data_IF_375386248768
#
_entry.id   IF_375386248768
#
_cell.length_a   1.000
_cell.length_b   1.000
_cell.length_c   1.000
_cell.angle_alpha   90.00
_cell.angle_beta   90.00
_cell.angle_gamma   90.00
#
_symmetry.space_group_name_H-M   'P 1'
#
loop_
_entity.id
_entity.type
_entity.pdbx_description
1 polymer ?
#
# COMPACT_ATOMS: atom_id res chain seq x y z
N UNK A 1 0.51 -39.90 13.01
CA UNK A 1 1.86 -38.54 12.84
C UNK A 1 2.74 -39.12 14.06
N UNK A 2 3.98 -38.33 14.39
CA UNK A 2 4.90 -38.18 14.99
C UNK A 2 4.62 -37.30 16.31
N UNK A 3 4.37 -37.38 17.62
CA UNK A 3 4.03 -36.99 18.62
C UNK A 3 5.35 -36.12 19.75
N UNK A 4 4.94 -35.05 19.94
CA UNK A 4 6.00 -34.60 20.52
C UNK A 4 6.74 -35.48 22.03
N UNK A 5 6.11 -36.55 22.58
CA UNK A 5 6.44 -37.38 23.42
C UNK A 5 7.21 -38.81 22.14
N UNK A 6 7.32 -38.52 21.20
CA UNK A 6 7.94 -39.44 20.62
C UNK A 6 9.38 -39.07 20.44
N UNK A 7 9.12 -37.62 20.23
CA UNK A 7 10.87 -36.85 20.03
C UNK A 7 11.35 -36.77 21.36
N UNK A 8 10.65 -36.67 22.71
CA UNK A 8 11.33 -36.85 23.52
C UNK A 8 11.91 -37.95 23.96
N UNK A 9 11.29 -39.03 23.44
CA UNK A 9 11.19 -40.47 23.62
C UNK A 9 12.89 -40.81 23.03
N UNK A 10 12.69 -40.54 21.92
CA UNK A 10 13.69 -40.76 20.73
C UNK A 10 15.30 -39.86 21.48
N UNK A 11 14.90 -38.97 21.87
CA UNK A 11 15.90 -37.60 22.37
C UNK A 11 16.74 -38.13 23.49
N UNK A 12 15.92 -39.11 24.72
CA UNK A 12 16.21 -39.44 25.74
C UNK A 12 15.88 -38.13 26.60
N UNK A 13 15.01 -37.68 26.65
CA UNK A 13 14.65 -35.92 27.32
C UNK A 13 13.25 -36.11 27.54
N UNK A 14 12.76 -35.19 28.57
CA UNK A 14 11.55 -34.82 28.91
C UNK A 14 10.73 -34.25 27.89
N UNK A 15 9.31 -34.41 27.62
CA UNK A 15 8.63 -33.43 26.91
C UNK A 15 8.88 -31.82 27.25
N UNK A 16 8.54 -31.49 28.47
CA UNK A 16 9.36 -30.23 28.96
C UNK A 16 10.68 -30.04 28.29
N UNK A 17 11.52 -30.64 28.07
CA UNK A 17 12.60 -30.26 27.48
C UNK A 17 12.99 -30.48 26.25
N UNK A 18 12.49 -30.83 25.43
CA UNK A 18 11.14 -30.88 24.07
C UNK A 18 10.77 -29.30 23.59
N UNK A 19 9.83 -29.09 24.72
CA UNK A 19 8.88 -27.77 24.17
C UNK A 19 9.78 -26.87 24.49
N UNK A 20 10.72 -26.67 25.71
CA UNK A 20 11.86 -25.58 25.79
C UNK A 20 12.55 -25.35 24.45
N UNK A 21 13.13 -26.37 24.29
CA UNK A 21 14.31 -26.73 22.94
C UNK A 21 13.49 -25.79 21.55
N UNK A 22 11.80 -26.54 21.19
CA UNK A 22 11.76 -26.05 20.34
C UNK A 22 10.77 -24.64 19.84
N UNK A 23 10.29 -24.04 21.26
CA UNK A 23 9.84 -22.69 21.69
C UNK A 23 10.87 -21.97 22.10
N UNK A 24 12.43 -21.94 22.63
CA UNK A 24 13.35 -21.18 22.98
C UNK A 24 13.08 -20.84 24.50
N UNK A 25 12.20 -20.92 25.37
CA UNK A 25 11.92 -20.62 26.56
C UNK A 25 12.50 -20.50 27.71
N UNK A 26 13.46 -21.63 27.52
CA UNK A 26 14.59 -21.45 28.42
C UNK A 26 15.58 -22.18 28.17
N UNK A 27 16.80 -21.99 28.61
CA UNK A 27 18.24 -22.03 28.01
C UNK A 27 18.61 -23.88 27.88
N UNK A 28 18.86 -24.31 27.09
CA UNK A 28 19.11 -25.80 27.33
C UNK A 28 20.24 -25.92 27.03
N UNK A 29 21.33 -27.14 27.84
CA UNK A 29 22.63 -27.25 27.34
C UNK A 29 22.44 -28.11 25.89
N UNK A 30 23.52 -27.43 25.26
CA UNK A 30 24.16 -27.45 23.63
C UNK A 30 23.47 -29.20 23.11
N UNK A 31 23.99 -29.99 23.89
CA UNK A 31 23.87 -31.48 23.30
C UNK A 31 22.52 -32.03 23.85
N UNK A 32 22.15 -31.52 24.83
CA UNK A 32 20.49 -31.76 24.76
C UNK A 32 19.39 -31.34 23.82
N UNK A 33 19.85 -29.93 23.59
CA UNK A 33 19.31 -29.07 21.81
C UNK A 33 19.38 -29.83 20.60
N UNK A 34 20.86 -30.35 20.40
CA UNK A 34 20.93 -30.65 19.62
C UNK A 34 20.75 -32.36 19.28
N UNK A 35 19.86 -32.98 20.54
CA UNK A 35 19.83 -34.21 20.51
C UNK A 35 18.29 -34.06 20.29
N UNK A 36 17.63 -33.08 20.72
CA UNK A 36 16.37 -33.04 19.97
C UNK A 36 16.09 -32.26 18.76
N UNK A 37 17.00 -31.65 18.11
CA UNK A 37 16.82 -31.12 16.92
C UNK A 37 17.13 -32.53 15.68
N UNK A 38 17.75 -33.56 16.26
CA UNK A 38 17.81 -34.75 15.51
C UNK A 38 16.84 -35.61 15.35
N UNK A 39 16.18 -35.50 16.85
CA UNK A 39 15.16 -36.39 16.66
C UNK A 39 13.81 -35.90 16.16
N UNK A 40 13.41 -34.31 15.87
CA UNK A 40 12.46 -33.89 15.37
C UNK A 40 12.62 -34.42 13.60
N UNK A 41 13.92 -33.91 13.54
CA UNK A 41 14.46 -34.22 11.65
C UNK A 41 14.27 -35.66 11.43
N UNK A 42 14.81 -36.88 12.13
CA UNK A 42 14.83 -38.14 12.34
C UNK A 42 12.65 -38.81 12.35
N UNK A 43 12.26 -38.29 13.20
CA UNK A 43 11.15 -38.14 12.94
C UNK A 43 9.85 -37.91 11.93
N UNK A 44 10.09 -36.63 10.89
CA UNK A 44 9.74 -35.91 10.46
C UNK A 44 9.22 -34.91 11.30
N UNK A 45 9.23 -35.05 12.81
CA UNK A 45 8.06 -34.11 14.01
C UNK A 45 7.88 -32.36 13.45
N UNK A 46 6.41 -32.14 12.93
CA UNK A 46 6.23 -30.50 12.84
C UNK A 46 5.46 -30.53 14.31
N UNK A 47 5.96 -29.00 15.26
CA UNK A 47 5.23 -28.66 15.88
C UNK A 47 3.72 -28.19 15.75
N UNK A 48 2.90 -28.93 16.54
CA UNK A 48 1.44 -28.41 15.98
C UNK A 48 1.70 -26.89 16.86
N UNK A 49 1.51 -26.07 15.73
CA UNK A 49 1.05 -24.40 15.96
C UNK A 49 -0.33 -24.20 17.39
N UNK A 50 -1.11 -25.25 16.59
CA UNK A 50 -2.36 -25.17 17.07
C UNK A 50 -2.18 -25.24 18.63
N UNK A 51 -1.71 -26.45 19.05
CA UNK A 51 -1.19 -26.90 20.23
C UNK A 51 -0.70 -25.90 21.16
N UNK A 52 0.10 -25.12 20.39
CA UNK A 52 1.19 -24.07 21.25
C UNK A 52 0.21 -22.48 21.42
N UNK A 53 -0.92 -22.46 20.66
CA UNK A 53 -1.69 -21.18 20.36
C UNK A 53 -2.84 -21.15 21.41
N UNK A 54 -2.92 -22.91 22.02
CA UNK A 54 -3.67 -23.15 23.37
C UNK A 54 -2.99 -22.60 24.35
N UNK A 55 -1.81 -22.76 24.34
CA UNK A 55 -1.03 -22.25 25.54
C UNK A 55 -0.52 -20.78 25.36
N UNK A 56 -0.34 -20.37 24.66
CA UNK A 56 0.20 -18.88 24.37
C UNK A 56 -0.83 -18.16 24.20
N UNK A 57 -1.55 -18.26 23.96
CA UNK A 57 -3.19 -17.33 23.70
C UNK A 57 -2.66 -16.50 21.88
N UNK A 58 -1.80 -17.17 21.34
CA UNK A 58 -1.47 -16.65 20.22
C UNK A 58 -1.07 -17.31 19.32
N UNK A 59 -1.69 -17.17 18.07
CA UNK A 59 -1.61 -18.11 17.15
C UNK A 59 -0.59 -17.67 15.96
N UNK A 60 0.43 -16.52 16.14
CA UNK A 60 1.39 -16.02 15.41
C UNK A 60 0.33 -15.79 13.72
N UNK A 61 -0.23 -15.46 13.75
CA UNK A 61 -0.97 -14.75 12.38
C UNK A 61 -1.38 -13.77 12.69
N UNK A 62 -1.25 -12.99 11.08
CA UNK A 62 -1.94 -11.64 10.87
C UNK A 62 -3.01 -11.64 9.47
N UNK A 63 -4.03 -11.10 9.95
CA UNK A 63 -5.21 -11.18 8.95
C UNK A 63 -4.85 -9.57 8.08
N UNK A 64 -5.03 -10.17 7.00
CA UNK A 64 -4.88 -8.99 5.90
C UNK A 64 -6.24 -8.94 5.00
N UNK A 65 -7.12 -7.87 4.93
CA UNK A 65 -8.05 -7.54 4.05
C UNK A 65 -7.80 -6.45 3.35
N UNK A 66 -7.30 -6.81 1.85
CA UNK A 66 -7.17 -5.74 1.12
C UNK A 66 -8.14 -5.98 -0.06
N UNK A 67 -8.99 -5.09 -1.16
CA UNK A 67 -9.57 -5.51 -2.04
C UNK A 67 -8.47 -5.10 -3.05
N UNK A 68 -8.98 -5.88 -4.29
CA UNK A 68 -8.60 -5.47 -5.82
C UNK A 68 -6.70 -6.45 -5.67
N UNK A 69 -6.54 -7.10 -5.33
CA UNK A 69 -5.04 -8.27 -5.04
C UNK A 69 -4.76 -8.36 -6.60
N UNK A 70 -5.24 -8.56 -7.48
CA UNK A 70 -4.76 -8.10 -8.75
C UNK A 70 -4.33 -6.89 -9.20
N UNK A 71 -4.54 -6.01 -8.91
CA UNK A 71 -3.90 -4.40 -9.02
C UNK A 71 -2.43 -4.76 -8.11
N UNK A 72 -1.36 -3.78 -9.08
CA UNK A 72 -0.06 -3.75 -8.54
C UNK A 72 0.35 -2.92 -7.49
N UNK A 73 -0.68 -2.02 -7.29
CA UNK A 73 -0.58 -1.10 -5.83
C UNK A 73 -0.53 -2.13 -4.67
N UNK A 74 -1.79 -3.00 -5.06
CA UNK A 74 -1.66 -3.90 -3.70
C UNK A 74 -1.14 -5.04 -3.56
N UNK A 75 -0.72 -5.53 -4.60
CA UNK A 75 0.43 -6.42 -5.02
C UNK A 75 1.93 -6.06 -3.91
N UNK A 76 2.47 -4.51 -4.56
CA UNK A 76 3.37 -4.12 -3.80
C UNK A 76 3.32 -3.86 -1.51
N UNK A 77 1.82 -3.71 -1.92
CA UNK A 77 1.44 -3.31 -0.60
C UNK A 77 1.79 -4.79 0.14
N UNK A 78 0.88 -6.16 -0.24
CA UNK A 78 1.10 -7.07 0.39
C UNK A 78 2.42 -7.73 0.43
N UNK A 79 3.47 -7.19 -0.51
CA UNK A 79 5.20 -7.92 -0.15
C UNK A 79 5.52 -7.38 1.28
N UNK A 80 5.34 -6.09 0.91
CA UNK A 80 5.58 -5.15 2.39
C UNK A 80 5.08 -6.11 3.42
N UNK A 81 4.00 -6.40 3.99
CA UNK A 81 3.37 -6.71 4.37
C UNK A 81 3.62 -8.04 4.78
N UNK A 82 4.21 -9.01 4.19
CA UNK A 82 5.06 -10.40 4.01
C UNK A 82 6.22 -10.23 4.71
N UNK A 83 6.66 -9.63 3.99
CA UNK A 83 8.31 -9.52 4.49
C UNK A 83 8.49 -8.87 5.72
N UNK A 84 7.82 -8.12 5.97
CA UNK A 84 7.63 -7.80 7.36
C UNK A 84 7.20 -8.50 8.41
N UNK A 85 5.95 -9.21 8.40
CA UNK A 85 4.96 -10.16 9.15
C UNK A 85 6.10 -11.31 9.15
N UNK A 86 6.74 -11.81 8.05
CA UNK A 86 7.74 -12.92 8.37
C UNK A 86 8.75 -12.95 8.90
N UNK A 87 9.85 -11.64 8.98
CA UNK A 87 10.59 -10.79 9.88
C UNK A 87 10.51 -11.17 11.29
N UNK A 88 9.33 -10.96 11.56
CA UNK A 88 9.09 -10.99 13.35
C UNK A 88 8.10 -12.38 13.34
N UNK A 89 8.31 -13.40 12.64
CA UNK A 89 7.50 -14.47 12.97
C UNK A 89 6.23 -15.09 12.91
N UNK A 90 5.47 -14.22 11.79
CA UNK A 90 4.24 -14.01 11.63
C UNK A 90 4.01 -15.05 10.57
N UNK A 91 3.05 -15.50 10.16
CA UNK A 91 2.10 -15.81 9.10
C UNK A 91 1.04 -14.67 8.56
N UNK A 92 0.79 -14.93 7.31
CA UNK A 92 -0.30 -14.30 6.99
C UNK A 92 -1.24 -14.84 6.47
N UNK A 93 -2.54 -14.65 6.61
CA UNK A 93 -4.20 -15.03 6.24
C UNK A 93 -4.85 -13.72 5.63
N UNK A 94 -4.34 -13.83 4.42
CA UNK A 94 -5.23 -13.01 3.30
C UNK A 94 -6.84 -13.14 2.90
N UNK A 95 -7.53 -11.80 2.83
CA UNK A 95 -9.11 -11.88 2.37
C UNK A 95 -8.89 -11.21 1.52
N UNK A 96 -10.09 -10.81 0.57
CA UNK A 96 -10.37 -9.70 -0.53
C UNK A 96 -11.39 -9.38 -0.23
N UNK A 97 -12.64 -8.26 0.31
CA UNK A 97 -12.83 -7.40 0.43
C UNK A 97 -14.04 -7.67 -0.79
N UNK A 98 -13.42 -7.36 -2.12
CA UNK A 98 -14.52 -6.63 -2.92
C UNK A 98 -14.39 -5.52 -3.26
N UNK A 99 -14.20 -4.55 -2.39
CA UNK A 99 -14.44 -3.28 -2.07
C UNK A 99 -16.46 -3.02 -2.05
N UNK A 100 -16.67 -4.27 -1.11
CA UNK A 100 -18.34 -4.63 -0.84
C UNK A 100 -18.26 -4.58 0.85
N UNK A 101 -19.04 -3.12 1.25
CA UNK A 101 -19.29 -3.57 2.59
C UNK A 101 -19.46 -4.28 3.32
N UNK A 102 -20.58 -5.42 3.01
CA UNK A 102 -21.04 -6.48 3.41
C UNK A 102 -20.40 -7.91 3.48
N UNK A 103 -19.86 -7.80 2.06
CA UNK A 103 -18.53 -8.96 2.23
C UNK A 103 -17.17 -8.35 2.98
N UNK A 104 -17.07 -7.19 2.61
CA UNK A 104 -15.72 -6.87 4.05
C UNK A 104 -15.84 -7.57 5.24
N UNK A 105 -17.05 -7.09 6.01
CA UNK A 105 -17.47 -7.41 7.54
C UNK A 105 -17.59 -9.15 7.70
N UNK A 106 -17.97 -9.88 6.57
CA UNK A 106 -18.06 -11.14 6.71
C UNK A 106 -16.41 -11.71 6.86
N UNK A 107 -15.70 -11.34 5.87
CA UNK A 107 -14.55 -11.59 5.82
C UNK A 107 -13.27 -11.58 6.79
N UNK A 108 -13.68 -10.23 7.60
CA UNK A 108 -13.05 -9.57 8.31
C UNK A 108 -13.34 -10.32 9.56
N UNK A 109 -14.44 -10.41 9.90
CA UNK A 109 -15.39 -12.01 10.72
C UNK A 109 -14.92 -13.43 10.50
N UNK A 110 -14.55 -13.68 9.30
CA UNK A 110 -13.51 -15.15 9.48
C UNK A 110 -12.25 -15.40 9.85
N UNK A 111 -11.46 -13.80 9.07
CA UNK A 111 -10.58 -13.50 9.87
C UNK A 111 -10.63 -13.78 11.53
N UNK A 112 -11.66 -13.03 12.25
CA UNK A 112 -11.43 -13.25 13.87
C UNK A 112 -11.79 -14.37 13.87
N UNK A 113 -12.35 -15.26 13.70
CA UNK A 113 -12.81 -16.32 13.69
C UNK A 113 -11.47 -17.39 13.77
N UNK A 114 -10.95 -17.18 12.54
CA UNK A 114 -9.55 -17.79 12.56
C UNK A 114 -8.36 -17.81 13.64
N UNK A 115 -9.10 -16.68 14.94
CA UNK A 115 -8.09 -16.06 16.15
C UNK A 115 -6.88 -15.10 15.62
N UNK A 116 -6.62 -14.71 14.05
CA UNK A 116 -5.24 -13.82 14.09
C UNK A 116 -4.92 -12.82 15.15
N UNK A 117 -3.82 -12.97 15.60
CA UNK A 117 -3.47 -11.74 16.79
C UNK A 117 -3.85 -10.91 16.08
N UNK A 118 -4.29 -9.93 15.27
CA UNK A 118 -4.40 -8.20 14.85
C UNK A 118 -4.77 -8.55 13.11
N UNK A 119 -5.14 -7.36 12.98
CA UNK A 119 -5.67 -7.51 11.68
C UNK A 119 -5.03 -6.20 10.59
N UNK A 120 -4.66 -6.12 9.49
CA UNK A 120 -4.05 -4.83 8.89
C UNK A 120 -5.15 -4.90 7.86
N UNK A 121 -6.42 -3.78 7.97
CA UNK A 121 -7.37 -4.25 6.85
C UNK A 121 -7.32 -2.84 5.75
N UNK A 122 -7.72 -2.81 4.71
CA UNK A 122 -8.26 -1.47 3.53
C UNK A 122 -9.64 -1.24 3.70
N UNK A 123 -10.00 -0.47 4.45
CA UNK A 123 -11.12 0.11 4.38
C UNK A 123 -12.51 0.19 3.23
N UNK A 124 -13.73 -0.27 3.35
CA UNK A 124 -14.58 -0.19 1.85
C UNK A 124 -14.97 1.49 1.95
N UNK A 125 -16.01 1.81 0.76
CA UNK A 125 -16.36 3.08 0.95
C UNK A 125 -17.50 3.42 2.31
N UNK A 126 -17.90 2.24 2.91
CA UNK A 126 -19.25 2.26 3.86
C UNK A 126 -18.46 1.62 5.04
N UNK A 127 -17.36 1.95 5.46
CA UNK A 127 -17.12 1.10 6.58
C UNK A 127 -17.44 1.05 8.32
N UNK A 128 -19.12 1.37 8.42
CA UNK A 128 -19.21 1.70 9.31
C UNK A 128 -19.59 0.56 10.53
N UNK A 129 -20.13 -0.69 9.80
CA UNK A 129 -20.69 -1.89 10.18
C UNK A 129 -18.88 -2.64 10.93
N UNK A 130 -18.11 -2.29 9.71
CA UNK A 130 -16.72 -3.15 9.88
C UNK A 130 -16.13 -2.39 11.12
N UNK A 131 -16.35 -0.72 11.49
CA UNK A 131 -15.52 -0.31 12.45
C UNK A 131 -16.24 -0.29 13.57
N UNK A 132 -17.64 -0.46 13.73
CA UNK A 132 -18.68 -0.97 15.06
C UNK A 132 -18.08 -2.72 15.93
N UNK A 133 -18.00 -3.05 14.50
CA UNK A 133 -17.62 -4.90 14.86
C UNK A 133 -16.01 -4.69 15.43
N UNK A 134 -15.19 -4.14 14.85
CA UNK A 134 -14.06 -4.36 15.13
C UNK A 134 -13.85 -3.39 16.55
N UNK A 135 -14.75 -2.58 17.10
CA UNK A 135 -14.76 -1.76 18.20
C UNK A 135 -15.10 -2.86 19.55
N UNK A 136 -16.49 -2.97 18.95
CA UNK A 136 -17.23 -4.23 19.94
C UNK A 136 -16.03 -5.23 20.58
N UNK A 137 -15.61 -5.74 19.19
CA UNK A 137 -14.89 -7.20 19.48
C UNK A 137 -13.06 -6.91 20.19
N UNK A 138 -12.83 -5.53 20.58
CA UNK A 138 -11.78 -5.17 20.68
C UNK A 138 -10.51 -6.10 19.90
N UNK A 139 -10.83 -5.82 18.52
CA UNK A 139 -9.87 -6.79 17.76
C UNK A 139 -8.37 -5.54 17.51
N UNK A 140 -7.46 -5.77 17.92
CA UNK A 140 -6.21 -5.26 17.18
C UNK A 140 -6.32 -4.98 15.87
N UNK A 141 -6.27 -3.57 15.54
CA UNK A 141 -6.31 -3.44 13.92
C UNK A 141 -6.04 -1.99 13.36
N UNK A 142 -5.10 -2.05 12.57
CA UNK A 142 -4.59 -0.87 11.46
C UNK A 142 -4.91 -0.67 10.38
N UNK A 143 -5.96 0.53 10.08
CA UNK A 143 -6.39 0.62 8.36
C UNK A 143 -5.47 1.01 7.55
N UNK A 144 -5.17 0.67 6.73
CA UNK A 144 -4.58 0.71 5.13
C UNK A 144 -4.69 1.68 4.34
N UNK A 145 -3.96 2.10 3.74
CA UNK A 145 -4.48 2.93 2.58
C UNK A 145 -5.05 4.00 2.78
N UNK A 146 -6.21 3.93 3.40
CA UNK A 146 -7.81 4.35 3.10
C UNK A 146 -7.92 5.07 4.37
N UNK A 147 -7.92 5.59 5.11
CA UNK A 147 -8.77 7.03 6.22
C UNK A 147 -9.78 6.53 6.82
N UNK A 148 -10.07 6.74 8.03
CA UNK A 148 -11.52 6.95 8.47
C UNK A 148 -11.25 8.31 9.36
N UNK A 149 -12.10 9.08 9.23
CA UNK A 149 -12.40 10.18 9.54
C UNK A 149 -13.38 10.10 10.36
N UNK A 150 -13.76 10.89 11.63
CA UNK A 150 -14.66 10.92 12.52
C UNK A 150 -16.04 12.41 11.84
N UNK A 151 -17.16 11.96 11.66
CA UNK A 151 -18.07 12.77 10.96
C UNK A 151 -17.79 14.40 12.04
N UNK A 152 -17.01 14.22 13.20
CA UNK A 152 -16.74 15.58 13.69
C UNK A 152 -16.01 16.11 12.93
N UNK A 153 -15.27 16.31 12.31
CA UNK A 153 -13.74 17.17 11.67
C UNK A 153 -14.55 17.57 9.87
N UNK A 154 -15.80 17.25 9.53
CA UNK A 154 -16.48 18.02 8.68
C UNK A 154 -16.87 19.17 8.31
N UNK A 155 -17.23 19.71 9.93
CA UNK A 155 -18.20 20.86 10.33
C UNK A 155 -16.52 21.83 10.69
N UNK A 156 -15.85 21.92 10.56
CA UNK A 156 -14.66 22.89 10.50
C UNK A 156 -14.72 23.95 9.30
N UNK A 157 -14.62 23.38 8.19
CA UNK A 157 -14.73 23.86 6.77
C UNK A 157 -15.77 24.84 6.30
N UNK A 158 -16.64 24.56 6.36
CA UNK A 158 -17.72 25.04 5.81
C UNK A 158 -17.95 27.02 6.68
N UNK A 159 -17.39 26.96 8.14
CA UNK A 159 -17.81 28.17 8.96
C UNK A 159 -17.11 29.31 8.89
N UNK A 160 -16.24 29.48 7.72
CA UNK A 160 -15.42 30.65 7.69
C UNK A 160 -16.18 31.91 6.30
N UNK A 161 -17.09 32.14 6.59
CA UNK A 161 -17.72 32.93 5.54
C UNK A 161 -18.87 33.72 6.54
N UNK A 162 -18.99 34.52 7.69
CA UNK A 162 -19.38 35.93 7.85
C UNK A 162 -19.46 36.59 9.40
N UNK A 163 -18.78 37.02 9.85
CA UNK A 163 -18.79 37.88 10.75
C UNK A 163 -18.39 39.27 11.23
N UNK A 164 -18.69 40.45 10.51
CA UNK A 164 -17.75 41.19 10.78
C UNK A 164 -18.17 41.78 12.37
N UNK A 165 -16.48 42.38 13.16
CA UNK A 165 -16.46 42.56 14.38
C UNK A 165 -15.07 43.04 14.48
N UNK A 166 -15.16 44.37 14.84
CA UNK A 166 -14.17 45.13 14.94
C UNK A 166 -13.27 44.87 16.74
N UNK A 167 -12.06 44.78 16.46
CA UNK A 167 -11.65 44.80 18.17
C UNK A 167 -10.43 45.04 17.91
N UNK A 168 -9.83 46.51 18.67
CA UNK A 168 -8.08 46.76 18.71
C UNK A 168 -7.81 45.78 19.60
N UNK A 169 -6.34 45.37 20.01
CA UNK A 169 -5.82 44.90 20.79
C UNK A 169 -4.21 44.75 20.75
N UNK A 170 -3.09 45.66 20.73
CA UNK A 170 -1.82 45.94 20.59
C UNK A 170 -1.45 44.81 21.66
N UNK A 171 -0.48 43.78 20.69
CA UNK A 171 0.31 43.01 22.04
C UNK A 171 1.47 42.19 21.14
N UNK A 172 2.89 43.05 21.04
CA UNK A 172 4.03 42.58 20.55
C UNK A 172 5.00 41.37 21.16
N UNK A 173 5.27 40.26 20.52
CA UNK A 173 5.89 38.58 21.14
C UNK A 173 6.34 38.80 20.26
N UNK A 174 7.69 38.82 20.01
CA UNK A 174 8.77 38.62 19.04
C UNK A 174 9.37 36.96 19.30
N UNK A 175 8.89 36.06 18.45
CA UNK A 175 9.15 34.49 18.79
C UNK A 175 10.22 34.36 17.53
N UNK A 176 11.62 34.21 17.81
CA UNK A 176 12.33 33.57 17.02
C UNK A 176 12.37 32.22 16.42
N UNK A 177 12.13 32.54 14.96
CA UNK A 177 12.26 31.13 13.79
C UNK A 177 13.23 30.62 14.27
N UNK A 178 13.42 28.87 14.48
CA UNK A 178 14.27 27.76 14.49
C UNK A 178 14.19 27.45 12.63
N UNK A 179 15.31 27.00 11.96
CA UNK A 179 15.00 26.49 11.02
C UNK A 179 14.64 25.05 11.10
N UNK A 180 13.45 24.46 11.12
CA UNK A 180 13.73 22.64 10.56
C UNK A 180 14.29 22.27 9.93
N UNK A 181 15.52 21.20 10.04
CA UNK A 181 15.83 20.78 9.02
C UNK A 181 15.06 19.22 8.54
N UNK A 182 15.12 18.80 7.12
CA UNK A 182 14.81 17.88 6.41
C UNK A 182 14.67 16.92 7.43
N UNK A 183 13.32 16.27 8.15
CA UNK A 183 13.01 15.70 8.95
C UNK A 183 12.68 14.03 7.96
N UNK A 184 12.88 12.83 7.60
CA UNK A 184 12.48 11.62 6.89
C UNK A 184 11.07 10.79 7.37
N UNK A 185 10.97 11.60 8.63
CA UNK A 185 9.64 10.99 9.22
C UNK A 185 7.83 11.69 8.54
N UNK A 186 7.40 10.50 8.49
CA UNK A 186 6.04 10.91 8.39
C UNK A 186 5.47 11.46 9.42
N UNK A 187 4.59 12.53 8.81
CA UNK A 187 3.60 13.17 9.81
C UNK A 187 3.02 12.09 10.67
N UNK A 188 2.98 12.45 12.17
CA UNK A 188 1.98 11.87 12.84
C UNK A 188 1.40 13.03 13.60
N UNK A 189 0.22 12.01 13.31
CA UNK A 189 -1.38 12.95 14.02
C UNK A 189 -1.86 11.91 14.85
N UNK A 190 -1.98 12.47 16.53
CA UNK A 190 -2.91 11.26 17.33
C UNK A 190 -3.95 11.78 17.53
N UNK A 191 -5.21 10.63 17.62
CA UNK A 191 -6.52 10.96 17.60
C UNK A 191 -7.15 10.18 18.65
N UNK A 192 -7.80 10.94 19.54
CA UNK A 192 -8.41 9.75 20.62
C UNK A 192 -9.66 8.94 20.21
N UNK A 193 -9.33 7.76 20.28
CA UNK A 193 -10.34 7.13 20.37
C UNK A 193 -10.73 6.16 19.03
N UNK A 194 -9.91 6.34 18.27
CA UNK A 194 -9.85 5.78 16.69
C UNK A 194 -9.01 4.23 16.29
N UNK A 195 -8.81 4.32 15.12
CA UNK A 195 -8.06 2.78 15.13
C UNK A 195 -6.35 4.03 14.44
N UNK A 196 -5.28 2.62 14.49
CA UNK A 196 -4.20 3.24 14.28
C UNK A 196 -4.48 3.00 12.70
N UNK A 197 -3.73 4.05 11.48
CA UNK A 197 -3.71 3.81 10.61
C UNK A 197 -2.84 4.73 9.78
N UNK A 198 -2.59 4.02 8.58
CA UNK A 198 -0.87 3.64 7.59
C UNK A 198 -1.60 4.18 6.43
N UNK A 199 -1.19 5.27 5.70
CA UNK A 199 -2.01 5.71 4.32
C UNK A 199 -0.66 6.67 3.81
N UNK A 200 -0.69 6.80 2.21
CA UNK A 200 0.05 7.56 1.68
C UNK A 200 -0.33 9.05 1.51
N UNK A 201 0.37 10.34 1.16
CA UNK A 201 -0.61 11.37 1.33
C UNK A 201 -1.04 11.44 -0.63
N UNK A 202 -2.15 12.27 -0.41
CA UNK A 202 -3.17 12.04 -1.55
C UNK A 202 -3.06 13.57 -2.21
N UNK A 203 -3.98 14.41 -1.34
CA UNK A 203 -3.96 15.85 -2.15
C UNK A 203 -2.74 16.88 -2.48
N UNK A 204 -1.50 16.77 -1.98
CA UNK A 204 -0.78 17.34 -2.49
C UNK A 204 0.18 16.69 -3.61
N UNK A 205 0.22 15.43 -3.78
CA UNK A 205 1.05 15.22 -4.98
C UNK A 205 0.22 15.18 -6.23
N UNK A 206 -1.59 15.05 -5.78
CA UNK A 206 -2.67 15.34 -7.05
C UNK A 206 -2.80 16.79 -7.37
N UNK A 207 -2.51 17.29 -6.67
CA UNK A 207 -2.06 18.89 -6.69
C UNK A 207 -1.15 18.76 -7.47
N UNK A 208 0.41 18.82 -7.63
CA UNK A 208 1.45 18.84 -8.20
C UNK A 208 0.93 18.25 -10.01
N UNK A 209 0.24 17.14 -9.71
CA UNK A 209 0.07 16.57 -11.44
C UNK A 209 -1.01 17.42 -12.30
N UNK A 210 -1.50 18.02 -11.12
CA UNK A 210 -2.77 19.03 -12.08
C UNK A 210 -2.15 20.47 -12.23
N UNK A 211 -0.99 20.57 -11.31
CA UNK A 211 -0.07 22.31 -11.49
C UNK A 211 0.78 22.11 -12.66
N UNK A 212 1.34 20.74 -12.44
CA UNK A 212 2.31 20.41 -13.74
C UNK A 212 2.04 20.77 -15.09
N UNK A 213 0.82 19.74 -15.28
CA UNK A 213 -0.41 19.87 -16.98
C UNK A 213 -1.00 21.37 -16.72
N UNK A 214 -0.81 22.10 -15.82
CA UNK A 214 -1.15 23.29 -16.42
C UNK A 214 0.12 24.21 -16.58
N UNK A 215 0.78 24.08 -15.77
CA UNK A 215 2.14 24.96 -16.39
C UNK A 215 2.80 24.31 -17.91
N UNK A 216 2.23 23.27 -18.24
CA UNK A 216 2.46 22.91 -19.73
C UNK A 216 1.44 23.56 -20.56
N UNK A 217 0.59 24.41 -20.46
CA UNK A 217 -0.57 25.33 -21.05
C UNK A 217 -2.07 24.71 -21.14
N UNK A 218 -1.60 23.20 -20.49
CA UNK A 218 -3.54 22.77 -20.58
C UNK A 218 -4.21 23.52 -19.54
N UNK A 219 -5.57 23.53 -20.08
CA UNK A 219 -6.69 24.61 -19.50
C UNK A 219 -7.58 23.41 -18.90
N UNK A 220 -7.76 22.46 -19.75
CA UNK A 220 -9.09 21.48 -19.24
C UNK A 220 -8.26 20.55 -19.55
N UNK A 221 -8.24 20.09 -17.92
CA UNK A 221 -7.75 18.95 -17.45
C UNK A 221 -8.88 18.00 -16.97
N UNK A 222 -8.98 16.88 -17.57
CA UNK A 222 -10.02 15.84 -16.86
C UNK A 222 -9.27 15.15 -15.85
N UNK A 223 -10.51 14.48 -15.06
CA UNK A 223 -9.98 13.72 -13.61
C UNK A 223 -10.78 12.36 -14.24
N UNK A 224 -10.17 11.47 -14.29
CA UNK A 224 -11.10 10.16 -13.97
C UNK A 224 -11.10 9.97 -12.45
N UNK A 225 -12.17 9.96 -11.83
CA UNK A 225 -11.88 9.55 -9.92
C UNK A 225 -12.00 8.08 -10.13
N UNK A 226 -11.74 7.90 -8.86
CA UNK A 226 -11.66 6.74 -8.12
C UNK A 226 -13.40 6.21 -7.69
N UNK A 227 -13.36 5.15 -7.07
CA UNK A 227 -15.07 4.44 -6.20
C UNK A 227 -15.39 5.93 -5.29
N UNK A 228 -16.64 6.55 -5.41
CA UNK A 228 -17.43 6.96 -4.60
C UNK A 228 -16.99 6.54 -3.19
N UNK A 229 -16.98 7.37 -2.19
CA UNK A 229 -16.48 7.34 -0.52
C UNK A 229 -16.01 6.73 -0.37
N UNK A 230 -14.79 6.47 -0.94
CA UNK A 230 -13.07 6.20 -0.82
C UNK A 230 -12.35 7.49 -0.23
N UNK A 231 -12.16 7.58 1.04
CA UNK A 231 -10.97 8.93 1.84
C UNK A 231 -10.27 8.86 0.66
N UNK A 232 -9.28 8.12 -0.27
CA UNK A 232 -8.54 8.32 -1.10
C UNK A 232 -9.08 8.94 -2.44
N UNK A 233 -9.95 8.73 -2.75
CA UNK A 233 -10.91 9.42 -4.00
C UNK A 233 -11.19 10.65 -3.17
N UNK A 234 -12.00 10.69 -2.15
CA UNK A 234 -11.86 12.50 -2.16
C UNK A 234 -10.30 12.93 -1.52
N UNK A 235 -9.76 12.65 -1.48
CA UNK A 235 -8.73 13.20 -1.09
C UNK A 235 -8.06 13.76 -2.36
N UNK A 236 -8.33 12.93 -3.66
CA UNK A 236 -7.18 12.93 -4.87
C UNK A 236 -8.34 14.10 -5.55
N UNK A 237 -9.66 14.44 -5.22
CA UNK A 237 -10.61 15.34 -6.13
C UNK A 237 -10.14 16.75 -5.26
N UNK A 238 -9.98 16.28 -3.98
CA UNK A 238 -9.49 18.02 -3.34
C UNK A 238 -7.87 18.45 -3.46
N UNK A 239 -6.97 17.22 -3.97
CA UNK A 239 -6.00 17.82 -4.45
C UNK A 239 -6.01 18.26 -6.13
N UNK A 240 -6.83 17.57 -6.96
CA UNK A 240 -7.63 18.41 -8.10
C UNK A 240 -7.68 19.72 -7.72
N UNK A 241 -8.87 19.75 -6.88
CA UNK A 241 -9.45 21.24 -7.04
C UNK A 241 -8.45 22.53 -6.52
N UNK A 242 -7.19 22.19 -5.74
CA UNK A 242 -6.36 22.66 -5.27
C UNK A 242 -5.29 23.48 -6.02
N UNK A 243 -4.88 22.27 -7.36
CA UNK A 243 -3.61 22.14 -8.30
C UNK A 243 -4.72 23.46 -9.22
N UNK A 244 -5.71 23.06 -9.84
CA UNK A 244 -6.48 23.94 -10.48
C UNK A 244 -6.44 25.22 -9.86
N UNK A 245 -7.09 25.84 -8.43
CA UNK A 245 -6.73 26.86 -7.80
C UNK A 245 -5.13 27.48 -7.89
N UNK A 246 -4.52 26.72 -7.26
CA UNK A 246 -2.79 27.01 -7.37
C UNK A 246 -2.76 27.40 -9.29
N UNK A 247 -3.20 26.74 -9.85
CA UNK A 247 -2.83 27.21 -11.87
C UNK A 247 -3.63 28.37 -11.93
N UNK A 248 -4.58 29.20 -11.33
CA UNK A 248 -5.91 29.86 -11.76
C UNK A 248 -6.90 29.67 -12.54
N UNK A 249 -6.85 28.02 -12.55
CA UNK A 249 -8.27 27.74 -13.48
C UNK A 249 -9.29 27.89 -12.97
N UNK A 250 -10.62 27.83 -13.16
CA UNK A 250 -11.66 27.32 -12.71
C UNK A 250 -12.03 25.99 -11.98
N UNK A 251 -12.53 25.53 -11.57
CA UNK A 251 -13.18 24.09 -11.10
C UNK A 251 -14.62 24.27 -12.24
N UNK A 252 -14.12 22.92 -12.95
CA UNK A 252 -15.53 22.47 -14.14
C UNK A 252 -15.54 20.86 -13.56
N UNK A 253 -16.58 21.06 -12.97
CA UNK A 253 -17.36 20.09 -12.84
C UNK A 253 -17.72 18.33 -13.63
N UNK A 254 -17.98 18.52 -14.95
CA UNK A 254 -18.47 18.31 -16.01
C UNK A 254 -16.94 17.54 -16.57
N UNK A 255 -15.27 18.56 -16.24
CA UNK A 255 -14.60 17.34 -15.79
C UNK A 255 -14.22 16.36 -14.51
N UNK A 256 -14.93 16.02 -14.32
CA UNK A 256 -14.74 14.91 -13.22
C UNK A 256 -15.62 13.97 -13.16
N UNK A 257 -14.86 12.75 -13.77
CA UNK A 257 -15.95 11.35 -14.04
C UNK A 257 -15.90 10.05 -13.15
N UNK A 258 -16.45 9.19 -12.67
CA UNK A 258 -16.12 8.37 -11.72
C UNK A 258 -15.87 7.20 -12.81
N UNK A 259 -14.67 6.69 -12.89
CA UNK A 259 -14.03 5.43 -13.31
C UNK A 259 -14.38 4.25 -12.22
N UNK A 260 -14.78 4.44 -10.72
CA UNK A 260 -14.98 3.21 -10.14
C UNK A 260 -14.17 2.31 -9.39
N UNK A 261 -12.81 3.16 -9.74
CA UNK A 261 -11.59 2.22 -9.18
C UNK A 261 -11.21 1.35 -10.17
N UNK A 262 -12.04 0.82 -11.35
CA UNK A 262 -12.22 0.22 -12.20
C UNK A 262 -11.44 0.15 -13.56
N UNK A 263 -10.97 -0.47 -14.76
CA UNK A 263 -10.65 -0.49 -15.49
C UNK A 263 -11.81 -0.07 -17.04
N UNK A 264 -12.61 -1.03 -16.65
CA UNK A 264 -13.80 -1.42 -17.86
C UNK A 264 -14.40 0.15 -17.80
N UNK A 265 -15.12 0.44 -16.27
CA UNK A 265 -15.46 1.76 -15.71
C UNK A 265 -14.68 2.70 -16.09
N UNK A 266 -13.22 3.08 -16.19
CA UNK A 266 -12.49 4.45 -17.02
C UNK A 266 -12.68 4.39 -18.33
N UNK A 267 -12.37 3.51 -18.84
CA UNK A 267 -12.91 3.03 -20.38
C UNK A 267 -14.21 3.84 -20.79
N UNK A 268 -15.30 3.23 -20.02
CA UNK A 268 -16.66 4.18 -20.86
C UNK A 268 -16.74 5.23 -20.27
N UNK A 269 -16.06 5.85 -19.06
CA UNK A 269 -16.13 7.38 -18.43
C UNK A 269 -15.18 8.41 -19.12
N UNK A 270 -14.24 7.40 -19.76
CA UNK A 270 -12.78 8.54 -20.88
C UNK A 270 -13.78 8.69 -21.82
N UNK A 271 -14.42 7.74 -22.49
CA UNK A 271 -15.15 7.61 -23.91
C UNK A 271 -16.10 8.52 -23.91
N UNK A 272 -16.92 8.46 -23.09
CA UNK A 272 -18.02 9.67 -22.71
C UNK A 272 -17.56 11.28 -22.49
N UNK A 273 -16.73 11.72 -21.72
CA UNK A 273 -15.82 12.27 -21.30
C UNK A 273 -14.86 13.08 -22.57
N UNK A 274 -14.68 12.30 -23.58
CA UNK A 274 -14.03 12.84 -24.94
C UNK A 274 -14.95 12.68 -25.97
N UNK A 275 -16.34 12.61 -25.38
CA UNK A 275 -17.44 12.65 -26.24
C UNK A 275 -18.22 13.88 -26.70
N UNK A 276 -17.76 14.93 -25.52
CA UNK A 276 -18.19 16.01 -25.21
C UNK A 276 -17.88 17.13 -25.86
N UNK A 277 -18.76 18.62 -26.37
CA UNK A 277 -18.01 19.33 -27.42
C UNK A 277 -16.67 19.95 -26.48
N UNK A 278 -16.92 19.81 -25.28
CA UNK A 278 -15.53 20.72 -25.10
C UNK A 278 -14.56 19.77 -24.04
N UNK A 279 -14.11 18.92 -24.87
CA UNK A 279 -13.09 17.53 -24.54
C UNK A 279 -11.64 17.98 -23.77
N UNK A 280 -11.10 17.50 -22.92
CA UNK A 280 -10.31 17.71 -21.90
C UNK A 280 -8.85 17.79 -23.37
N UNK A 281 -7.56 18.65 -22.79
CA UNK A 281 -6.57 18.24 -23.45
C UNK A 281 -5.45 17.49 -22.63
N UNK A 282 -6.15 17.34 -21.60
CA UNK A 282 -4.99 16.59 -20.20
C UNK A 282 -6.08 15.76 -19.28
N UNK A 283 -5.37 14.72 -19.17
CA UNK A 283 -6.14 13.78 -18.50
C UNK A 283 -5.34 13.36 -16.93
N UNK A 284 -5.94 13.54 -16.08
CA UNK A 284 -5.30 12.35 -14.69
C UNK A 284 -6.06 11.13 -14.25
N UNK A 285 -5.60 9.98 -14.30
CA UNK A 285 -6.65 9.07 -13.72
C UNK A 285 -5.91 8.76 -12.56
N UNK A 286 -7.11 8.63 -11.31
CA UNK A 286 -6.75 8.43 -10.32
C UNK A 286 -6.28 7.06 -9.12
N UNK A 287 -6.22 6.15 -10.08
CA UNK A 287 -5.07 5.08 -10.34
C UNK A 287 -4.85 4.26 -11.17
N UNK A 288 -3.50 2.98 -10.94
CA UNK A 288 -3.38 2.16 -12.61
C UNK A 288 -4.21 1.48 -13.05
N UNK A 289 -5.59 1.11 -12.30
CA UNK A 289 -6.26 0.30 -13.12
C UNK A 289 -7.08 1.16 -14.07
N UNK A 290 -7.59 2.33 -13.45
CA UNK A 290 -8.14 3.38 -14.14
C UNK A 290 -7.53 4.17 -15.56
N UNK A 291 -5.92 4.38 -15.10
CA UNK A 291 -5.16 4.69 -16.37
C UNK A 291 -5.36 3.29 -17.30
N UNK A 292 -5.14 1.95 -17.07
CA UNK A 292 -4.77 0.79 -18.17
C UNK A 292 -6.84 1.37 -19.42
N UNK A 293 -7.37 1.69 -18.44
CA UNK A 293 -8.87 1.84 -19.34
C UNK A 293 -8.93 3.46 -19.73
N UNK A 294 -8.25 4.11 -19.43
CA UNK A 294 -8.36 5.18 -20.21
C UNK A 294 -7.64 5.19 -21.46
N UNK A 295 -5.91 4.17 -21.35
CA UNK A 295 -5.52 4.36 -22.30
C UNK A 295 -6.17 3.37 -23.56
N UNK A 296 -7.06 2.52 -23.38
CA UNK A 296 -7.90 1.94 -24.02
C UNK A 296 -8.50 2.23 -24.75
N UNK A 297 -9.43 3.42 -24.18
CA UNK A 297 -10.72 4.25 -24.49
C UNK A 297 -9.81 5.59 -26.06
N UNK A 298 -8.64 5.72 -25.53
CA UNK A 298 -8.08 6.79 -26.47
C UNK A 298 -7.56 5.77 -27.55
N UNK A 299 -7.13 4.41 -27.29
CA UNK A 299 -6.50 3.90 -28.15
C UNK A 299 -7.67 3.25 -29.17
N UNK A 300 -8.80 2.97 -28.83
CA UNK A 300 -9.91 2.90 -29.65
C UNK A 300 -10.82 4.14 -30.68
N UNK A 301 -10.09 5.51 -29.98
CA UNK A 301 -11.09 6.44 -30.97
C UNK A 301 -9.63 7.33 -31.60
N UNK A 302 -8.59 6.45 -31.72
CA UNK A 302 -7.10 6.68 -32.74
C UNK A 302 -6.35 7.86 -31.43
N UNK A 303 -6.20 8.54 -30.95
CA UNK A 303 -5.81 9.54 -30.00
C UNK A 303 -4.62 8.82 -29.30
N UNK A 304 -3.24 9.79 -30.33
CA UNK A 304 -1.98 9.88 -29.14
C UNK A 304 -1.55 10.54 -28.28
N UNK A 305 -1.08 9.74 -27.26
CA UNK A 305 -0.53 10.35 -26.08
C UNK A 305 0.89 10.69 -26.31
N UNK A 306 1.45 11.86 -26.10
CA UNK A 306 0.97 12.90 -25.00
C UNK A 306 0.05 14.08 -26.47
N UNK A 307 0.73 13.52 -28.20
CA UNK A 307 0.48 14.29 -29.01
C UNK A 307 -1.22 15.19 -29.20
N UNK A 308 -2.13 14.40 -29.14
CA UNK A 308 -3.97 14.65 -28.99
C UNK A 308 -4.36 14.66 -27.33
N UNK A 309 -3.32 14.22 -26.80
CA UNK A 309 -3.85 14.68 -25.43
C UNK A 309 -3.31 13.95 -24.29
N UNK A 310 -2.38 14.97 -23.00
CA UNK A 310 -1.46 14.38 -22.33
C UNK A 310 -1.85 13.76 -21.16
N UNK A 311 -1.82 12.65 -20.79
CA UNK A 311 -1.84 12.01 -19.49
C UNK A 311 -0.79 11.60 -18.45
N UNK A 312 -1.40 12.06 -17.01
CA UNK A 312 -0.62 11.80 -15.78
C UNK A 312 -1.80 11.12 -15.04
N UNK A 313 -1.09 9.89 -14.22
CA UNK A 313 -1.50 8.07 -13.70
C UNK A 313 -1.20 9.16 -12.24
N UNK A 314 -2.07 8.85 -11.29
CA UNK A 314 -1.67 8.34 -9.77
C UNK A 314 -1.37 6.86 -9.57
N UNK A 315 -0.93 6.36 -8.66
CA UNK A 315 0.43 5.25 -8.68
C UNK A 315 1.14 4.78 -10.06
N UNK A 316 2.27 4.66 -9.62
CA UNK A 316 3.15 4.46 -10.65
C UNK A 316 3.26 2.66 -10.76
N UNK A 317 3.89 1.92 -11.43
CA UNK A 317 3.40 0.36 -11.56
C UNK A 317 4.76 -0.27 -12.49
N UNK A 318 5.83 -0.64 -12.19
CA UNK A 318 6.77 -1.41 -12.73
C UNK A 318 7.12 -1.57 -14.24
N UNK A 319 5.51 -1.56 -14.88
CA UNK A 319 5.80 -1.30 -16.17
C UNK A 319 5.34 -0.52 -17.05
N UNK A 320 4.82 0.98 -16.03
CA UNK A 320 4.48 2.04 -16.81
C UNK A 320 5.80 2.71 -17.59
N UNK A 321 6.52 2.04 -17.34
CA UNK A 321 8.53 1.93 -18.64
C UNK A 321 8.34 1.78 -19.98
N UNK A 322 7.52 0.73 -19.79
CA UNK A 322 6.95 -0.32 -21.39
C UNK A 322 5.88 0.49 -21.98
N UNK A 323 5.68 1.25 -21.50
CA UNK A 323 4.56 2.30 -22.18
C UNK A 323 5.19 3.13 -23.47
N UNK A 324 4.24 2.74 -25.11
CA UNK A 324 5.19 4.04 -25.72
C UNK A 324 3.91 5.17 -26.01
N UNK A 325 3.50 5.88 -25.30
CA UNK A 325 4.80 6.27 -24.23
C UNK A 325 4.89 6.16 -22.95
N UNK A 326 6.11 6.17 -22.27
CA UNK A 326 6.33 5.97 -21.24
C UNK A 326 5.20 7.13 -19.90
N UNK A 327 5.06 6.22 -19.19
CA UNK A 327 3.39 7.12 -17.92
C UNK A 327 4.36 8.05 -16.84
N UNK A 328 3.70 9.36 -16.69
CA UNK A 328 4.18 9.93 -16.04
C UNK A 328 3.16 9.66 -14.70
N UNK A 329 4.16 9.67 -13.92
CA UNK A 329 3.23 9.14 -12.49
C UNK A 329 3.42 9.74 -11.30
N UNK A 330 2.04 9.91 -10.13
CA UNK A 330 2.77 9.85 -8.58
C UNK A 330 3.18 8.32 -8.02
N UNK A 331 4.51 8.20 -7.68
CA UNK A 331 4.52 7.26 -7.35
C UNK A 331 4.06 6.67 -5.42
N UNK A 332 3.03 5.93 -5.25
CA UNK A 332 3.44 5.49 -3.76
C UNK A 332 4.11 4.79 -3.07
N UNK A 333 4.29 5.03 -1.99
CA UNK A 333 5.19 4.07 -1.08
C UNK A 333 4.77 2.67 -0.85
N UNK A 334 4.45 2.16 -1.39
CA UNK A 334 3.39 1.02 -1.50
C UNK A 334 4.00 0.07 -0.84
N UNK A 335 5.38 -0.64 -0.46
CA UNK A 335 6.33 -1.63 -0.05
C UNK A 335 6.40 -1.30 1.41
N UNK A 336 7.09 0.07 1.64
CA UNK A 336 6.96 0.86 3.06
C UNK A 336 5.37 0.89 3.29
N UNK A 337 4.56 1.51 3.23
CA UNK A 337 3.38 1.56 3.57
C UNK A 337 2.72 -0.14 4.19
N UNK A 338 3.11 -0.74 3.61
CA UNK A 338 3.21 -2.50 4.22
C UNK A 338 3.81 -2.74 5.29
N UNK A 339 5.04 -2.58 5.39
CA UNK A 339 5.80 -2.78 5.84
C UNK A 339 5.49 -1.85 7.69
N UNK A 340 4.86 -1.06 7.28
CA UNK A 340 4.80 -0.10 8.41
C UNK A 340 3.37 -0.14 8.97
N UNK A 341 2.53 -0.86 8.29
CA UNK A 341 1.20 -1.16 8.93
C UNK A 341 1.67 -2.36 10.00
N UNK A 342 2.59 -3.61 9.64
CA UNK A 342 2.76 -4.50 10.32
C UNK A 342 3.80 -3.43 11.82
N UNK A 343 4.48 -2.65 11.45
CA UNK A 343 5.16 -2.26 12.67
C UNK A 343 4.12 -1.78 13.59
N UNK A 344 3.10 -0.68 13.18
CA UNK A 344 2.09 -0.25 13.96
C UNK A 344 1.23 -0.99 14.57
N UNK A 345 0.91 -2.39 14.14
CA UNK A 345 0.25 -3.43 14.40
C UNK A 345 0.92 -4.41 15.74
N UNK A 346 2.47 -4.06 15.55
CA UNK A 346 3.15 -5.18 16.46
C UNK A 346 3.34 -3.86 17.73
N UNK A 347 3.69 -2.54 17.23
CA UNK A 347 3.55 -1.57 18.56
C UNK A 347 2.39 -1.96 19.59
N UNK A 348 1.09 -1.86 18.68
CA UNK A 348 -0.12 -1.94 19.37
C UNK A 348 -0.40 -3.31 19.90
N UNK A 349 -0.10 -4.56 19.59
CA UNK A 349 -0.04 -5.67 20.69
C UNK A 349 0.52 -6.07 21.30
N UNK A 350 2.16 -5.13 21.80
CA UNK A 350 2.95 -4.86 22.81
C UNK A 350 2.55 -3.60 23.88
N UNK A 351 1.83 -3.41 23.27
CA UNK A 351 0.84 -1.56 24.18
C UNK A 351 -0.66 -1.20 23.95
N UNK A 352 -1.38 -2.17 24.14
CA UNK A 352 -2.83 -2.36 23.78
C UNK A 352 -3.19 -0.69 24.39
N UNK A 353 -2.79 -0.03 25.11
CA UNK A 353 -3.62 1.10 25.83
C UNK A 353 -2.40 2.38 25.38
N UNK A 354 -1.44 2.39 24.28
CA UNK A 354 -1.54 3.52 23.71
C UNK A 354 -1.81 4.13 22.60
N UNK A 355 -2.09 5.51 22.91
CA UNK A 355 -2.46 6.75 21.48
C UNK A 355 -2.62 5.92 20.29
N UNK A 356 -3.82 5.97 19.77
CA UNK A 356 -3.79 5.58 17.55
C UNK A 356 -3.07 6.52 17.27
N UNK A 357 -2.35 6.41 16.29
CA UNK A 357 -2.12 7.23 15.67
C UNK A 357 -2.03 7.08 13.94
N UNK A 358 -1.94 8.47 13.16
CA UNK A 358 -1.78 8.01 11.69
C UNK A 358 -0.47 8.21 11.43
N UNK A 359 -0.38 7.49 10.28
CA UNK A 359 1.35 7.68 9.52
C UNK A 359 0.63 8.12 8.36
N UNK A 360 1.14 9.13 7.36
CA UNK A 360 0.99 9.49 6.81
C UNK A 360 2.44 9.31 5.90
N UNK A 361 3.04 8.68 4.82
CA UNK A 361 3.95 8.49 4.16
C UNK A 361 3.92 9.67 2.69
N UNK A 362 5.09 9.76 2.45
CA UNK A 362 5.12 11.03 1.26
C UNK A 362 5.31 10.08 -0.15
N UNK A 363 4.24 10.70 -1.40
CA UNK A 363 4.38 9.71 -2.62
C UNK A 363 5.51 10.85 -3.24
N UNK A 364 6.10 9.73 -4.32
CA UNK A 364 7.17 10.66 -5.66
C UNK A 364 6.57 11.36 -6.36
N UNK A 365 6.79 12.23 -7.40
CA UNK A 365 6.63 12.75 -8.51
C UNK A 365 7.82 11.75 -9.71
N UNK A 366 7.19 10.84 -10.12
CA UNK A 366 8.10 9.93 -11.38
C UNK A 366 7.58 10.57 -12.74
N UNK A 367 8.75 11.45 -13.31
CA UNK A 367 8.59 12.25 -14.57
C UNK A 367 8.93 11.35 -15.53
N UNK A 368 7.79 11.42 -16.41
CA UNK A 368 8.34 10.30 -18.02
C UNK A 368 7.66 11.43 -18.83
N UNK A 369 7.33 10.80 -20.18
CA UNK A 369 7.03 10.75 -21.34
C UNK A 369 5.24 11.50 -22.08
N UNK A 370 4.36 10.90 -21.14
CA UNK A 370 3.37 10.71 -21.23
C UNK A 370 2.45 12.09 -20.82
N UNK A 371 3.22 12.91 -20.09
CA UNK A 371 2.44 14.57 -19.47
C UNK A 371 2.89 15.55 -20.81
N UNK A 372 4.01 15.15 -22.30
CA UNK A 372 4.21 16.07 -23.18
C UNK A 372 5.43 16.95 -23.01
N UNK A 373 5.87 16.75 -21.69
CA UNK A 373 7.32 17.65 -21.86
C UNK A 373 8.15 17.46 -22.46
N UNK A 374 8.80 18.46 -22.88
CA UNK A 374 9.98 19.00 -23.87
C UNK A 374 10.84 17.91 -22.97
N UNK A 375 11.95 17.44 -24.33
CA UNK A 375 13.08 16.79 -23.75
C UNK A 375 14.23 17.22 -22.73
N UNK A 376 14.51 18.51 -23.03
CA UNK A 376 14.82 19.61 -22.13
C UNK A 376 14.30 19.54 -21.27
N UNK A 377 13.33 19.35 -20.35
CA UNK A 377 13.21 19.04 -18.97
C UNK A 377 13.55 17.85 -18.57
N UNK A 378 13.61 17.15 -19.03
CA UNK A 378 14.51 15.55 -18.37
C UNK A 378 15.20 15.86 -17.44
N UNK A 379 16.52 16.75 -18.03
CA UNK A 379 18.08 16.26 -16.95
C UNK A 379 18.05 16.96 -15.79
N UNK A 380 16.87 17.76 -15.29
CA UNK A 380 16.68 18.81 -14.01
C UNK A 380 16.43 18.10 -12.97
N UNK A 381 15.48 16.95 -12.99
CA UNK A 381 15.19 16.67 -11.82
C UNK A 381 16.04 14.40 -11.08
N UNK A 382 16.78 14.23 -12.33
CA UNK A 382 17.50 13.29 -11.25
C UNK A 382 17.97 13.56 -10.00
N UNK A 383 17.43 14.13 -8.91
CA UNK A 383 17.48 14.07 -7.70
C UNK A 383 17.16 12.67 -7.24
N UNK A 384 18.21 11.47 -7.04
CA UNK A 384 18.39 10.45 -5.98
C UNK A 384 17.66 10.07 -5.19
N UNK A 385 16.74 8.76 -6.52
CA UNK A 385 16.42 7.82 -6.10
C UNK A 385 17.03 6.12 -6.35
N UNK A 386 17.99 6.13 -5.85
CA UNK A 386 18.58 4.89 -5.67
C UNK A 386 17.68 4.15 -5.19
N UNK A 387 17.10 3.33 -6.13
CA UNK A 387 16.74 2.02 -5.91
C UNK A 387 17.92 1.09 -5.07
N UNK A 388 17.93 0.42 -4.14
CA UNK A 388 18.86 -0.27 -3.41
C UNK A 388 18.27 -1.75 -4.82
N UNK A 389 19.35 -2.12 -6.13
CA UNK A 389 19.21 -3.29 -6.49
C UNK A 389 19.74 -4.48 -5.36
N UNK A 390 19.32 -5.26 -4.77
CA UNK A 390 19.47 -6.57 -3.72
C UNK A 390 20.30 -7.23 -4.79
N UNK A 391 21.53 -7.22 -4.33
CA UNK A 391 23.04 -8.02 -4.85
C UNK A 391 22.42 -9.49 -4.70
N UNK A 392 21.73 -10.54 -5.54
CA UNK A 392 22.07 -11.97 -5.05
C UNK A 392 23.33 -12.00 -5.92
N UNK A 393 24.27 -12.30 -5.71
CA UNK A 393 25.46 -12.85 -6.22
C UNK A 393 25.70 -14.23 -5.65
N UNK A 394 24.59 -15.38 -5.61
CA UNK A 394 25.36 -16.75 -5.33
C UNK A 394 25.39 -17.08 -6.44
N UNK A 395 26.77 -17.22 -7.18
CA UNK A 395 27.29 -18.18 -8.41
C UNK A 395 28.00 -19.56 -7.08
N UNK A 396 27.14 -21.04 -7.78
CA UNK A 396 27.83 -21.81 -7.21
C UNK A 396 29.41 -22.47 -8.10
N UNK A 397 30.25 -22.66 -7.27
CA UNK A 397 31.46 -22.88 -7.57
C UNK A 397 31.34 -24.11 -8.82
N UNK A 398 32.14 -24.10 -9.93
CA UNK A 398 32.36 -24.86 -10.71
C UNK A 398 32.69 -26.29 -10.69
N UNK A 399 32.06 -27.41 -11.35
CA UNK A 399 32.20 -29.03 -11.30
C UNK A 399 33.13 -28.79 -12.57
N UNK A 400 34.74 -28.93 -12.73
CA UNK A 400 35.30 -29.36 -13.98
C UNK A 400 35.13 -30.96 -14.41
N UNK A 401 34.58 -30.63 -15.60
CA UNK A 401 35.33 -32.80 -16.05
C UNK A 401 35.54 -32.65 -16.85
N UNK A 402 36.52 -33.16 -17.31
CA UNK A 402 37.57 -33.23 -18.53
C UNK A 402 36.67 -33.52 -19.59
N UNK A 403 37.14 -33.88 -20.77
CA UNK A 403 36.69 -34.49 -22.32
C UNK A 403 37.10 -35.76 -22.13
N UNK A 404 36.75 -36.63 -23.10
CA UNK A 404 37.71 -37.91 -24.11
C UNK A 404 36.91 -37.62 -25.09
N UNK A 405 37.00 -37.06 -26.00
CA UNK A 405 36.82 -37.63 -27.48
C UNK A 405 37.20 -39.14 -27.63
N UNK A 406 35.94 -39.41 -28.51
CA UNK A 406 36.37 -40.61 -29.75
C UNK A 406 35.32 -40.88 -30.22
N UNK A 407 35.88 -40.71 -31.98
CA UNK A 407 35.73 -41.02 -32.96
C UNK A 407 34.72 -42.11 -33.11
N UNK A 408 33.30 -42.47 -33.70
CA UNK A 408 33.30 -43.50 -34.66
C UNK A 408 32.05 -43.50 -36.27
N UNK A 409 32.82 -43.46 -36.81
CA UNK A 409 32.04 -43.36 -38.31
C UNK A 409 30.79 -44.74 -38.59
N UNK A 410 30.27 -44.15 -39.51
CA UNK A 410 29.52 -45.22 -40.05
C UNK A 410 28.28 -45.20 -40.04
N UNK A 411 27.37 -44.80 -41.33
CA UNK A 411 26.47 -45.73 -42.59
C UNK A 411 25.70 -46.05 -42.40
N UNK A 412 24.56 -45.57 -43.16
CA UNK A 412 23.55 -46.04 -43.88
C UNK A 412 22.73 -47.12 -43.56
N UNK A 413 21.34 -46.83 -43.98
CA UNK A 413 20.32 -47.39 -44.56
C UNK A 413 19.23 -46.43 -44.63
#
# INVERSE_FOLDING_TARGET
>A
MPTMADVARRAGVSVATVSHVLNDTRPVLPHTRQAVLDAVDALGYTPNTLARSLVTSRTRSIGLAVSAISNPYFTEILQGVEAAALAEGYSLLIADPHDDPEHELKVVQLLHERRVDGMIVAPSARPDQLVAYLRRQAVPTVFLDRVITRDDDDDSDSRSGSGSGSGSGEGDGEVAERPAGPGRDGQLTSHAGGFDQVCAENSEPMAGLVTHLAGLGHRRIGLIAGLPGLSTTSERITGYRRGLAAAGLPYDADLVVSGSSESAAAERATADLLSRPAAPTALVTANNAMTIGTLRALRERGLSVPGDIALCSFDDFAWADLFSPRLTAVAQPSREMGARAVQVLLDRLAAPDRPTRTVRLPCAFVHRTSCGCPEEVRGGAEGNGTHPAGENDARPAGVNTEASAQSEKGTTT
#
